data_IF_430042582654
#
_entry.id   IF_430042582654
#
_cell.length_a   1.000
_cell.length_b   1.000
_cell.length_c   1.000
_cell.angle_alpha   90.00
_cell.angle_beta   90.00
_cell.angle_gamma   90.00
#
_symmetry.space_group_name_H-M   'P 1'
#
loop_
_entity.id
_entity.type
_entity.pdbx_description
1 polymer ?
#
# COMPACT_ATOMS: atom_id res chain seq x y z
N UNK A 1 20.46 28.65 49.76
CA UNK A 1 21.73 28.73 48.73
C UNK A 1 21.59 28.29 47.24
N UNK A 2 21.35 28.81 46.65
CA UNK A 2 21.25 28.51 45.27
C UNK A 2 22.91 27.90 44.02
N UNK A 3 22.95 26.71 44.10
CA UNK A 3 24.41 26.20 43.92
C UNK A 3 24.76 26.93 42.43
N UNK A 4 26.16 27.40 42.37
CA UNK A 4 26.87 27.93 40.79
C UNK A 4 25.92 26.60 39.63
N UNK A 5 26.30 25.09 40.09
CA UNK A 5 25.72 24.20 39.13
C UNK A 5 24.85 24.50 38.72
N UNK A 6 23.51 25.02 39.69
CA UNK A 6 22.31 25.17 39.07
C UNK A 6 21.90 26.27 38.45
N UNK A 7 22.82 27.31 38.63
CA UNK A 7 22.61 28.80 37.28
C UNK A 7 23.56 28.63 36.49
N UNK A 8 24.51 27.55 36.28
CA UNK A 8 25.31 26.90 34.99
C UNK A 8 24.54 26.56 33.94
N UNK A 9 23.67 25.76 34.74
CA UNK A 9 22.22 24.41 33.83
C UNK A 9 21.57 25.94 33.45
N UNK A 10 20.61 26.88 33.77
CA UNK A 10 20.15 27.64 33.58
C UNK A 10 20.39 28.51 32.61
N UNK A 11 21.54 28.95 32.68
CA UNK A 11 22.37 29.67 31.97
C UNK A 11 22.77 28.52 30.47
N UNK A 12 23.07 27.64 30.61
CA UNK A 12 23.28 26.30 29.75
C UNK A 12 21.65 26.85 28.27
N UNK A 13 20.57 26.29 29.44
CA UNK A 13 19.33 25.99 28.85
C UNK A 13 18.98 27.33 28.06
N UNK A 14 19.28 28.87 28.72
CA UNK A 14 19.11 29.72 27.90
C UNK A 14 19.74 30.21 26.63
N UNK A 15 20.88 29.16 27.06
CA UNK A 15 21.23 29.96 25.39
C UNK A 15 20.94 29.02 24.31
N UNK A 16 20.52 27.45 24.55
CA UNK A 16 20.09 26.31 23.57
C UNK A 16 18.27 26.77 23.30
N UNK A 17 17.35 27.75 24.39
CA UNK A 17 16.25 28.56 24.19
C UNK A 17 15.22 27.55 24.60
N UNK A 18 15.61 26.41 25.98
CA UNK A 18 14.93 25.83 26.42
C UNK A 18 14.55 26.45 27.71
N UNK A 19 13.13 25.62 28.25
CA UNK A 19 13.08 26.36 29.42
C UNK A 19 14.16 25.92 30.90
N UNK A 20 14.20 27.48 31.60
CA UNK A 20 15.54 27.35 32.25
C UNK A 20 14.98 27.11 33.43
N UNK A 21 13.81 27.13 34.36
CA UNK A 21 13.40 26.12 35.24
C UNK A 21 13.83 27.18 36.85
N UNK A 22 13.97 28.29 36.76
CA UNK A 22 14.80 29.58 37.76
C UNK A 22 14.47 30.89 36.61
N UNK A 23 13.87 32.09 37.65
CA UNK A 23 13.50 32.78 37.21
C UNK A 23 14.83 33.95 36.89
N UNK A 24 14.68 34.74 35.96
CA UNK A 24 15.57 34.92 34.73
C UNK A 24 16.46 36.46 35.89
N UNK A 25 15.66 36.90 36.36
CA UNK A 25 15.97 37.86 37.66
C UNK A 25 17.36 37.02 38.46
N UNK A 26 16.70 36.47 39.15
CA UNK A 26 17.78 35.33 39.96
C UNK A 26 19.04 35.14 39.43
N UNK A 27 19.19 34.54 38.15
CA UNK A 27 20.17 34.05 37.27
C UNK A 27 21.38 35.47 37.59
N UNK A 28 20.59 36.77 36.47
CA UNK A 28 21.10 37.61 36.55
C UNK A 28 21.76 38.15 37.96
N UNK A 29 21.10 38.09 38.87
CA UNK A 29 21.73 38.54 39.97
C UNK A 29 22.65 37.67 40.46
N UNK A 30 22.76 36.15 40.65
CA UNK A 30 23.92 35.34 40.96
C UNK A 30 25.16 35.93 40.00
N UNK A 31 24.90 35.55 38.59
CA UNK A 31 26.19 36.11 37.64
C UNK A 31 26.33 37.83 37.72
N UNK A 32 25.93 38.60 38.25
CA UNK A 32 27.01 39.69 39.05
C UNK A 32 27.42 39.79 40.04
N UNK A 33 27.33 38.98 41.26
CA UNK A 33 28.17 38.43 42.46
C UNK A 33 29.05 37.63 42.39
N UNK A 34 29.20 36.45 40.99
CA UNK A 34 29.57 35.40 41.19
C UNK A 34 30.63 35.27 39.93
N UNK A 35 32.06 35.44 40.53
CA UNK A 35 32.93 35.45 39.36
C UNK A 35 33.15 33.92 38.36
N UNK A 36 32.61 32.49 39.17
CA UNK A 36 32.92 31.47 38.14
C UNK A 36 31.83 31.23 37.35
N UNK A 37 30.37 32.12 37.81
CA UNK A 37 29.36 32.17 36.92
C UNK A 37 29.51 32.99 35.67
N UNK A 38 30.32 34.12 36.18
CA UNK A 38 30.87 34.93 35.30
C UNK A 38 31.69 34.36 33.76
N UNK A 39 32.88 33.72 34.57
CA UNK A 39 33.84 33.60 33.27
C UNK A 39 33.15 32.07 32.50
N UNK A 40 32.11 31.39 33.25
CA UNK A 40 31.15 30.01 32.04
C UNK A 40 30.63 30.97 31.11
N UNK A 41 29.84 32.19 31.66
CA UNK A 41 29.44 32.83 30.83
C UNK A 41 30.32 33.40 29.51
N UNK A 42 31.51 34.05 29.95
CA UNK A 42 32.43 34.19 28.84
C UNK A 42 32.80 33.29 27.99
N UNK A 43 33.09 32.32 28.69
CA UNK A 43 33.69 31.08 27.86
C UNK A 43 32.59 30.36 26.71
N UNK A 44 31.30 30.25 26.87
CA UNK A 44 30.51 30.10 26.48
C UNK A 44 30.33 30.70 25.28
N UNK A 45 30.12 32.70 25.33
CA UNK A 45 30.00 33.62 24.52
C UNK A 45 31.34 32.86 23.90
N UNK A 46 32.51 32.97 23.97
CA UNK A 46 33.46 32.89 23.45
C UNK A 46 34.00 31.47 22.48
N UNK A 47 33.22 30.58 22.67
CA UNK A 47 32.88 29.57 21.94
C UNK A 47 31.83 29.55 20.68
N UNK A 48 30.99 30.10 21.07
CA UNK A 48 29.56 30.66 20.32
C UNK A 48 30.34 31.70 18.99
N UNK A 49 31.03 32.31 19.56
CA UNK A 49 32.21 33.17 18.66
C UNK A 49 33.25 32.85 17.43
N UNK A 50 33.38 31.75 18.21
CA UNK A 50 34.59 30.83 17.33
C UNK A 50 33.93 30.01 16.32
N UNK A 51 32.49 28.88 16.73
CA UNK A 51 31.79 28.39 16.29
C UNK A 51 31.08 29.31 15.06
N UNK A 52 30.63 30.56 15.02
CA UNK A 52 30.16 31.28 13.82
C UNK A 52 31.35 31.70 13.19
N UNK A 53 32.64 31.69 13.38
CA UNK A 53 33.63 32.19 12.77
C UNK A 53 34.70 31.04 11.93
N UNK A 54 34.13 29.82 12.56
CA UNK A 54 34.58 28.43 12.03
C UNK A 54 33.75 28.27 10.46
N UNK A 55 32.52 28.59 11.28
CA UNK A 55 31.23 28.32 9.48
C UNK A 55 31.71 29.77 8.31
N UNK A 56 32.48 30.51 9.02
CA UNK A 56 32.74 31.94 8.05
C UNK A 56 33.99 31.70 7.55
N UNK A 57 35.10 30.99 7.92
CA UNK A 57 36.48 30.66 7.73
C UNK A 57 36.83 30.34 6.13
N UNK A 58 35.71 29.53 5.99
CA UNK A 58 35.53 29.63 4.01
C UNK A 58 35.24 30.30 3.23
N UNK A 59 35.83 31.08 2.49
CA UNK A 59 35.60 31.86 1.67
C UNK A 59 34.33 32.81 1.52
N UNK A 60 34.27 34.11 1.58
CA UNK A 60 33.31 34.65 1.70
C UNK A 60 31.97 34.25 1.96
N UNK A 61 30.72 35.43 2.22
CA UNK A 61 29.25 35.29 2.57
C UNK A 61 28.75 33.81 1.94
N UNK A 62 29.06 32.80 2.88
CA UNK A 62 28.76 31.29 2.18
C UNK A 62 26.92 31.74 3.08
N UNK A 63 26.28 32.44 1.68
CA UNK A 63 24.56 32.03 1.49
C UNK A 63 25.18 30.08 0.96
N UNK A 64 24.70 29.17 1.56
CA UNK A 64 24.73 28.08 1.36
C UNK A 64 23.43 27.86 -0.03
N UNK A 65 24.46 27.62 -0.69
CA UNK A 65 23.39 27.69 -2.40
C UNK A 65 22.52 26.97 -2.16
N UNK A 66 21.04 27.43 -2.88
CA UNK A 66 19.46 26.61 -2.29
C UNK A 66 19.76 25.51 -3.27
N UNK A 67 20.42 24.44 -2.58
CA UNK A 67 20.42 22.91 -3.12
C UNK A 67 18.89 22.43 -2.76
N UNK A 68 17.77 22.90 -2.37
CA UNK A 68 16.55 22.41 -2.71
C UNK A 68 15.85 22.09 -3.75
N UNK A 69 16.21 23.15 -4.55
CA UNK A 69 15.68 22.92 -6.21
C UNK A 69 16.92 21.35 -6.68
N UNK A 70 17.96 21.74 -6.44
CA UNK A 70 18.45 20.23 -7.15
C UNK A 70 18.37 18.97 -6.35
N UNK A 71 17.86 18.90 -4.83
CA UNK A 71 17.33 18.05 -4.26
C UNK A 71 16.16 17.78 -4.53
N UNK A 72 15.07 18.60 -5.03
CA UNK A 72 14.12 18.42 -5.30
C UNK A 72 14.04 17.45 -7.24
N UNK A 73 14.72 18.11 -7.65
CA UNK A 73 15.12 17.70 -9.24
C UNK A 73 16.00 16.67 -9.25
N UNK A 74 16.54 16.18 -8.27
CA UNK A 74 17.48 14.51 -8.15
C UNK A 74 16.04 13.22 -7.76
N UNK A 75 15.27 14.22 -7.00
CA UNK A 75 14.20 12.67 -6.28
C UNK A 75 12.90 13.02 -7.78
N UNK A 76 12.74 14.10 -7.99
CA UNK A 76 11.74 13.98 -8.85
C UNK A 76 11.85 12.92 -10.45
N UNK A 77 12.63 12.65 -10.89
CA UNK A 77 12.86 11.86 -12.23
C UNK A 77 12.42 10.12 -11.39
N UNK A 78 13.32 10.05 -10.63
CA UNK A 78 12.94 8.67 -9.62
C UNK A 78 11.19 8.57 -8.90
N UNK A 79 11.46 9.49 -8.59
CA UNK A 79 9.75 8.95 -7.95
C UNK A 79 8.85 9.44 -9.29
N UNK A 80 9.05 10.12 -10.26
CA UNK A 80 8.24 9.86 -11.38
C UNK A 80 8.07 8.65 -12.36
N UNK A 81 9.42 8.09 -12.53
CA UNK A 81 9.17 6.85 -12.75
C UNK A 81 8.59 5.89 -12.20
N UNK A 82 8.61 5.76 -10.96
CA UNK A 82 7.76 4.98 -10.10
C UNK A 82 6.63 5.09 -10.20
N UNK A 83 5.84 6.15 -10.14
CA UNK A 83 4.61 6.96 -10.30
C UNK A 83 4.40 6.17 -11.86
N UNK A 84 4.89 6.60 -13.04
CA UNK A 84 4.34 5.92 -14.00
C UNK A 84 4.61 4.36 -14.51
N UNK A 85 4.98 3.61 -13.92
CA UNK A 85 5.59 2.43 -13.71
C UNK A 85 3.96 1.90 -12.99
N UNK A 86 3.68 3.00 -11.39
CA UNK A 86 2.55 2.28 -10.88
C UNK A 86 1.32 2.32 -11.83
N UNK A 87 1.13 3.85 -12.03
CA UNK A 87 0.31 3.66 -13.12
C UNK A 87 0.01 3.44 -14.74
N UNK A 88 1.01 2.97 -15.29
CA UNK A 88 1.03 1.46 -16.52
C UNK A 88 0.52 0.33 -15.69
N UNK A 89 1.19 -0.16 -14.93
CA UNK A 89 0.38 -1.53 -14.05
C UNK A 89 -0.59 -1.31 -13.69
N UNK A 90 -1.23 -0.33 -13.46
CA UNK A 90 -2.77 -0.20 -13.08
C UNK A 90 -3.77 0.30 -14.29
N UNK A 91 -3.34 0.70 -15.09
CA UNK A 91 -4.08 0.67 -16.35
C UNK A 91 -4.14 -1.00 -16.99
N UNK A 92 -2.46 -1.57 -17.68
CA UNK A 92 -3.15 -2.72 -18.42
C UNK A 92 -3.45 -3.74 -17.36
N UNK A 93 -3.55 -3.62 -15.02
CA UNK A 93 -4.27 -4.95 -15.31
C UNK A 93 -5.81 -4.41 -15.18
N UNK A 94 -6.34 -2.94 -15.32
CA UNK A 94 -7.89 -2.78 -15.58
C UNK A 94 -8.11 -3.65 -17.04
N UNK A 95 -7.34 -3.28 -18.09
CA UNK A 95 -7.00 -4.12 -19.24
C UNK A 95 -7.36 -5.24 -19.04
N UNK A 96 -6.89 -5.85 -18.47
CA UNK A 96 -6.44 -7.58 -18.64
C UNK A 96 -7.98 -7.90 -17.70
N UNK A 97 -8.40 -7.39 -16.63
CA UNK A 97 -9.71 -7.34 -15.91
C UNK A 97 -11.46 -7.23 -16.38
N UNK A 98 -10.86 -6.50 -17.60
CA UNK A 98 -11.50 -6.32 -18.75
C UNK A 98 -12.18 -7.68 -19.26
N UNK A 99 -10.72 -7.59 -20.07
CA UNK A 99 -10.81 -8.82 -20.77
C UNK A 99 -11.17 -9.80 -20.14
N UNK A 100 -10.64 -10.38 -18.85
CA UNK A 100 -11.10 -11.38 -18.21
C UNK A 100 -12.51 -11.41 -18.39
N UNK A 101 -13.03 -10.35 -17.69
CA UNK A 101 -14.75 -10.45 -17.60
C UNK A 101 -15.35 -11.29 -18.91
N UNK A 102 -15.17 -10.22 -20.02
CA UNK A 102 -15.31 -10.45 -21.01
C UNK A 102 -15.01 -12.11 -21.86
N UNK A 103 -14.16 -12.61 -21.45
CA UNK A 103 -14.40 -14.08 -21.70
C UNK A 103 -14.99 -14.77 -20.45
N UNK A 104 -15.78 -14.70 -19.02
CA UNK A 104 -16.53 -15.20 -18.39
C UNK A 104 -17.63 -14.78 -19.18
N UNK A 105 -17.97 -13.60 -19.46
CA UNK A 105 -19.31 -13.25 -20.27
C UNK A 105 -19.81 -14.27 -21.40
N UNK A 106 -18.79 -14.31 -22.20
CA UNK A 106 -18.20 -15.07 -23.34
C UNK A 106 -19.32 -16.93 -22.97
N UNK A 107 -18.00 -16.95 -22.06
CA UNK A 107 -18.17 -18.43 -21.36
C UNK A 107 -19.84 -18.97 -21.05
N UNK A 108 -20.39 -17.55 -19.97
CA UNK A 108 -21.37 -18.01 -19.69
C UNK A 108 -22.77 -18.12 -20.79
N UNK A 109 -22.76 -17.18 -22.08
CA UNK A 109 -23.63 -17.43 -23.05
C UNK A 109 -23.46 -18.61 -23.83
N UNK A 110 -22.46 -19.46 -24.11
CA UNK A 110 -22.22 -21.19 -24.38
C UNK A 110 -22.71 -21.87 -23.51
N UNK A 111 -22.29 -21.71 -22.24
CA UNK A 111 -23.63 -22.12 -21.34
C UNK A 111 -24.93 -22.37 -21.02
N UNK A 112 -25.27 -21.08 -21.55
CA UNK A 112 -26.78 -20.50 -21.93
C UNK A 112 -27.34 -21.93 -22.97
N UNK A 113 -26.56 -21.48 -24.35
CA UNK A 113 -26.97 -22.11 -25.64
C UNK A 113 -26.28 -23.84 -25.09
N UNK A 114 -25.63 -24.35 -24.67
CA UNK A 114 -25.93 -25.74 -24.12
C UNK A 114 -26.73 -26.50 -23.34
N UNK A 115 -27.61 -25.14 -22.31
CA UNK A 115 -28.64 -25.36 -21.84
C UNK A 115 -29.96 -25.69 -22.66
N UNK A 116 -29.97 -24.29 -23.53
CA UNK A 116 -31.09 -24.99 -24.58
C UNK A 116 -31.26 -26.04 -25.13
N UNK A 117 -29.82 -26.45 -25.41
CA UNK A 117 -29.68 -28.01 -26.45
C UNK A 117 -30.08 -28.87 -25.73
N UNK A 118 -29.59 -29.29 -24.10
CA UNK A 118 -30.38 -30.32 -23.32
C UNK A 118 -31.84 -29.94 -23.06
N UNK A 119 -32.56 -28.36 -23.54
CA UNK A 119 -33.51 -28.67 -22.94
C UNK A 119 -34.57 -28.76 -24.06
N UNK A 120 -34.40 -29.16 -25.24
CA UNK A 120 -35.00 -29.69 -26.59
C UNK A 120 -35.65 -30.88 -26.17
N UNK A 121 -36.88 -30.96 -26.51
CA UNK A 121 -37.45 -32.63 -26.53
C UNK A 121 -36.76 -33.46 -26.65
N UNK A 122 -36.61 -34.39 -25.53
CA UNK A 122 -35.75 -35.80 -25.85
C UNK A 122 -36.70 -36.60 -26.98
N UNK A 123 -35.55 -37.49 -27.42
CA UNK A 123 -36.50 -38.54 -28.60
C UNK A 123 -36.60 -39.41 -27.33
N UNK A 124 -36.66 -39.66 -26.61
CA UNK A 124 -37.39 -40.78 -25.40
C UNK A 124 -38.12 -40.20 -24.91
N UNK A 125 -39.60 -39.89 -24.12
CA UNK A 125 -39.93 -39.44 -23.30
C UNK A 125 -39.81 -39.68 -21.92
N UNK A 126 -39.30 -40.64 -21.27
CA UNK A 126 -38.51 -40.78 -19.97
C UNK A 126 -37.02 -39.99 -19.07
N UNK A 127 -36.99 -39.34 -19.78
CA UNK A 127 -35.79 -38.82 -19.85
C UNK A 127 -35.86 -37.37 -19.65
N UNK A 128 -36.13 -37.22 -17.90
CA UNK A 128 -35.77 -35.87 -17.41
C UNK A 128 -34.82 -35.16 -17.25
N UNK A 129 -34.83 -34.13 -18.56
CA UNK A 129 -33.59 -33.58 -18.96
C UNK A 129 -33.64 -31.80 -18.05
N UNK A 130 -34.27 -31.83 -17.68
CA UNK A 130 -34.77 -30.29 -17.32
C UNK A 130 -33.74 -30.00 -15.67
N UNK A 131 -33.12 -31.13 -15.11
CA UNK A 131 -32.21 -30.87 -13.83
C UNK A 131 -31.03 -30.35 -14.52
N UNK A 132 -30.61 -30.88 -15.59
CA UNK A 132 -29.38 -31.16 -16.37
C UNK A 132 -29.08 -29.43 -17.02
N UNK A 133 -30.45 -29.33 -17.61
CA UNK A 133 -30.68 -27.99 -18.43
C UNK A 133 -30.58 -26.61 -16.85
N UNK A 134 -31.48 -27.01 -15.76
CA UNK A 134 -31.19 -26.21 -14.70
C UNK A 134 -29.61 -25.68 -14.27
N UNK A 135 -28.85 -27.14 -14.16
CA UNK A 135 -27.29 -26.97 -13.56
C UNK A 135 -26.44 -25.93 -14.60
N UNK A 136 -26.88 -26.00 -15.84
CA UNK A 136 -26.06 -25.68 -17.01
C UNK A 136 -26.48 -23.66 -17.00
N UNK A 137 -27.80 -23.30 -16.16
CA UNK A 137 -28.08 -21.92 -15.82
C UNK A 137 -27.07 -21.50 -14.77
N UNK A 138 -27.51 -21.99 -13.45
CA UNK A 138 -26.81 -21.56 -12.92
C UNK A 138 -25.34 -21.84 -12.74
N UNK A 139 -25.11 -22.18 -13.43
CA UNK A 139 -23.46 -22.34 -13.45
C UNK A 139 -23.05 -21.38 -14.54
N UNK A 140 -23.76 -20.75 -15.30
CA UNK A 140 -23.57 -19.44 -16.01
C UNK A 140 -24.15 -18.08 -15.32
N UNK A 141 -24.82 -18.21 -14.62
CA UNK A 141 -25.50 -16.94 -13.36
C UNK A 141 -24.02 -16.93 -12.44
N UNK A 142 -23.36 -18.06 -11.92
CA UNK A 142 -22.14 -17.90 -10.94
C UNK A 142 -20.90 -17.31 -12.21
N UNK A 143 -20.89 -17.60 -13.30
CA UNK A 143 -19.90 -16.97 -14.37
C UNK A 143 -19.94 -15.41 -14.34
N UNK A 144 -21.49 -14.98 -14.72
CA UNK A 144 -22.15 -14.03 -15.26
C UNK A 144 -21.54 -12.42 -13.59
N UNK A 145 -21.84 -13.30 -12.64
CA UNK A 145 -21.30 -13.07 -11.21
C UNK A 145 -20.01 -12.50 -11.27
N UNK A 146 -19.16 -13.36 -11.34
CA UNK A 146 -17.86 -13.03 -11.70
C UNK A 146 -17.43 -12.24 -12.82
N UNK A 147 -18.03 -11.86 -13.99
CA UNK A 147 -17.56 -11.08 -14.77
C UNK A 147 -17.72 -9.78 -14.38
N UNK A 148 -19.00 -9.67 -13.47
CA UNK A 148 -19.26 -8.17 -13.17
C UNK A 148 -18.24 -8.03 -11.72
N UNK A 149 -18.03 -8.52 -10.85
CA UNK A 149 -17.15 -8.36 -10.38
C UNK A 149 -15.66 -7.98 -10.83
N UNK A 150 -15.35 -8.83 -11.93
CA UNK A 150 -14.37 -8.09 -12.68
C UNK A 150 -14.92 -6.65 -12.90
N UNK A 151 -15.01 -6.23 -13.86
CA UNK A 151 -15.45 -5.06 -14.00
C UNK A 151 -15.75 -3.96 -13.16
N UNK A 152 -16.71 -4.29 -11.50
CA UNK A 152 -16.81 -4.01 -11.11
C UNK A 152 -15.37 -3.03 -10.44
N UNK A 153 -14.83 -4.33 -10.19
CA UNK A 153 -13.42 -3.89 -9.69
C UNK A 153 -12.28 -3.14 -10.75
N UNK A 154 -12.77 -3.60 -12.37
CA UNK A 154 -11.83 -2.79 -13.67
C UNK A 154 -12.56 -1.17 -13.40
N UNK A 155 -13.62 -0.62 -12.98
CA UNK A 155 -14.28 0.42 -13.26
C UNK A 155 -13.48 1.10 -11.78
N UNK A 156 -13.72 1.09 -10.55
CA UNK A 156 -13.23 1.18 -9.35
C UNK A 156 -12.32 0.07 -8.25
N UNK A 157 -10.86 0.86 -8.75
CA UNK A 157 -10.11 -0.42 -7.67
C UNK A 157 -9.39 -0.47 -7.04
N UNK A 158 -10.49 0.65 -5.85
CA UNK A 158 -10.37 0.71 -4.55
C UNK A 158 -11.28 -0.85 -3.91
N UNK A 159 -12.42 -1.25 -4.83
CA UNK A 159 -12.79 -2.06 -4.18
C UNK A 159 -12.45 -3.97 -4.22
N UNK A 160 -11.13 -3.80 -5.16
CA UNK A 160 -10.85 -4.82 -5.15
C UNK A 160 -10.26 -5.92 -4.12
N UNK A 161 -9.45 -4.87 -2.49
CA UNK A 161 -9.99 -5.37 -1.36
C UNK A 161 -10.55 -6.49 -0.68
N UNK A 162 -12.03 -6.02 -1.32
CA UNK A 162 -13.30 -7.04 -0.81
C UNK A 162 -13.24 -8.13 -1.68
N UNK A 163 -12.54 -8.10 -3.15
CA UNK A 163 -12.99 -9.22 -3.76
C UNK A 163 -11.79 -10.45 -3.62
N UNK A 164 -10.67 -9.58 -3.97
CA UNK A 164 -9.09 -10.85 -3.21
C UNK A 164 -9.72 -11.96 -2.39
N UNK A 165 -10.37 -12.02 -1.34
CA UNK A 165 -10.76 -13.25 -0.82
C UNK A 165 -11.64 -14.59 -1.09
N UNK A 166 -12.71 -13.38 -2.12
CA UNK A 166 -13.61 -14.06 -2.34
C UNK A 166 -13.48 -15.19 -3.90
N UNK A 167 -12.59 -14.51 -4.44
CA UNK A 167 -12.05 -15.07 -5.45
C UNK A 167 -10.95 -16.03 -5.32
N UNK A 168 -10.32 -15.41 -4.35
CA UNK A 168 -8.93 -16.64 -3.75
C UNK A 168 -9.68 -18.22 -3.08
N UNK A 169 -10.34 -17.64 -2.48
CA UNK A 169 -11.41 -18.93 -1.63
C UNK A 169 -12.21 -19.43 -2.79
N UNK A 170 -12.59 -18.98 -3.59
CA UNK A 170 -13.30 -19.51 -5.03
C UNK A 170 -12.47 -20.36 -5.69
N UNK A 171 -11.42 -19.55 -5.79
CA UNK A 171 -10.18 -21.25 -6.49
C UNK A 171 -9.66 -21.95 -5.95
N UNK A 172 -9.21 -22.13 -4.45
CA UNK A 172 -8.70 -22.55 -3.43
C UNK A 172 -10.07 -23.95 -3.46
N UNK A 173 -11.46 -23.83 -3.17
CA UNK A 173 -11.99 -24.61 -3.28
C UNK A 173 -12.37 -25.67 -5.00
N UNK A 174 -12.48 -25.00 -5.80
CA UNK A 174 -12.70 -25.22 -7.18
C UNK A 174 -11.19 -26.22 -7.50
N UNK A 175 -10.05 -25.80 -6.47
CA UNK A 175 -8.65 -26.56 -7.20
C UNK A 175 -9.03 -27.72 -6.43
N UNK A 176 -9.43 -27.86 -5.43
CA UNK A 176 -9.96 -29.10 -4.47
C UNK A 176 -10.49 -30.32 -5.08
N UNK A 177 -11.43 -29.48 -5.50
CA UNK A 177 -12.97 -30.09 -5.93
C UNK A 177 -11.89 -30.79 -7.80
N UNK A 178 -11.55 -29.88 -8.21
CA UNK A 178 -10.97 -30.47 -9.80
C UNK A 178 -9.98 -31.56 -9.60
N UNK A 179 -8.75 -31.42 -8.15
CA UNK A 179 -7.75 -32.76 -7.71
C UNK A 179 -8.78 -34.15 -7.56
N UNK A 180 -9.81 -34.01 -7.15
CA UNK A 180 -11.32 -34.77 -6.90
C UNK A 180 -11.24 -35.33 -8.34
N UNK A 181 -11.88 -34.58 -9.19
CA UNK A 181 -12.46 -35.48 -10.38
C UNK A 181 -11.25 -35.83 -11.38
N UNK A 182 -10.12 -35.55 -11.53
CA UNK A 182 -8.59 -35.62 -12.11
C UNK A 182 -8.38 -37.14 -11.33
N UNK A 183 -8.67 -37.66 -9.77
CA UNK A 183 -8.24 -38.32 -9.31
C UNK A 183 -9.53 -39.60 -9.05
N UNK A 184 -10.34 -39.17 -9.68
CA UNK A 184 -11.88 -39.76 -10.10
C UNK A 184 -11.91 -40.16 -12.07
N UNK A 185 -11.32 -39.86 -12.75
CA UNK A 185 -11.12 -40.14 -14.04
C UNK A 185 -11.83 -38.85 -14.70
N UNK A 186 -12.77 -38.07 -14.00
CA UNK A 186 -14.11 -37.40 -14.30
C UNK A 186 -13.75 -35.89 -15.14
N UNK A 187 -12.07 -35.43 -14.87
CA UNK A 187 -11.78 -34.49 -15.44
C UNK A 187 -11.82 -34.12 -16.74
N UNK A 188 -12.51 -32.81 -17.20
CA UNK A 188 -12.49 -32.51 -18.51
C UNK A 188 -12.11 -31.18 -18.79
N UNK A 189 -11.90 -30.91 -20.01
CA UNK A 189 -10.78 -29.88 -20.74
C UNK A 189 -11.07 -28.42 -20.18
N UNK A 190 -13.05 -28.68 -20.34
CA UNK A 190 -13.39 -27.09 -19.99
C UNK A 190 -13.30 -26.85 -18.55
N UNK A 191 -12.77 -27.77 -17.56
CA UNK A 191 -12.95 -27.89 -15.94
C UNK A 191 -11.54 -27.20 -15.84
N UNK A 192 -10.52 -27.46 -16.32
CA UNK A 192 -9.33 -27.23 -16.44
C UNK A 192 -9.25 -25.96 -17.16
N UNK A 193 -9.88 -25.30 -17.77
CA UNK A 193 -10.01 -24.03 -18.54
C UNK A 193 -10.63 -23.34 -17.84
N UNK A 194 -11.85 -23.41 -17.16
CA UNK A 194 -12.63 -22.76 -15.65
C UNK A 194 -11.70 -22.26 -14.57
N UNK A 195 -10.67 -23.31 -14.74
CA UNK A 195 -9.57 -23.54 -13.25
C UNK A 195 -8.70 -22.15 -13.45
N UNK A 196 -8.02 -22.36 -14.49
CA UNK A 196 -7.29 -21.29 -14.83
C UNK A 196 -7.52 -20.31 -15.13
N UNK A 197 -8.63 -19.96 -15.95
CA UNK A 197 -9.09 -18.77 -15.95
C UNK A 197 -9.99 -17.67 -14.56
N UNK A 198 -10.02 -18.80 -13.43
CA UNK A 198 -10.37 -17.99 -12.44
C UNK A 198 -8.75 -17.94 -11.64
N UNK A 199 -7.91 -19.15 -11.59
CA UNK A 199 -6.40 -18.25 -11.12
C UNK A 199 -6.07 -17.12 -11.76
N UNK A 200 -6.34 -16.94 -12.87
CA UNK A 200 -5.45 -15.81 -13.67
C UNK A 200 -6.14 -14.67 -12.99
N UNK A 201 -7.39 -14.36 -13.07
CA UNK A 201 -8.27 -13.57 -12.48
C UNK A 201 -8.36 -13.29 -10.76
N UNK A 202 -7.64 -14.38 -9.84
CA UNK A 202 -7.60 -14.41 -8.60
C UNK A 202 -6.04 -13.71 -8.30
N UNK A 203 -5.05 -13.88 -9.23
CA UNK A 203 -3.92 -13.45 -9.43
C UNK A 203 -3.37 -11.90 -10.02
N UNK A 204 -4.18 -11.75 -10.80
CA UNK A 204 -4.60 -10.13 -11.56
C UNK A 204 -5.10 -9.58 -10.66
N UNK A 205 -6.20 -9.77 -9.53
CA UNK A 205 -6.63 -8.97 -8.36
C UNK A 205 -5.86 -8.75 -7.21
N UNK A 206 -5.31 -9.81 -6.72
CA UNK A 206 -4.00 -9.90 -6.26
C UNK A 206 -2.95 -8.64 -6.53
N UNK A 207 -2.36 -8.71 -7.92
CA UNK A 207 -1.28 -7.99 -8.53
C UNK A 207 -1.89 -6.42 -8.10
N UNK A 208 -3.28 -6.18 -8.53
CA UNK A 208 -3.79 -4.67 -8.39
C UNK A 208 -4.15 -4.49 -6.81
N UNK A 209 -4.23 -5.23 -6.15
CA UNK A 209 -4.51 -5.05 -4.51
C UNK A 209 -2.73 -4.53 -4.01
N UNK A 210 -1.84 -5.57 -4.40
CA UNK A 210 -0.52 -5.44 -3.70
C UNK A 210 -0.07 -4.17 -4.20
N UNK A 211 -0.23 -3.46 -5.72
CA UNK A 211 0.16 -2.00 -6.43
C UNK A 211 -0.39 -1.20 -5.99
N UNK A 212 -1.69 -1.06 -5.38
CA UNK A 212 -2.76 0.19 -5.13
C UNK A 212 -2.48 0.40 -3.56
N UNK A 213 -2.14 -0.41 -2.64
CA UNK A 213 -2.30 -0.48 -0.99
C UNK A 213 -1.61 -1.65 -0.52
N UNK A 214 -0.99 -2.80 -0.38
CA UNK A 214 -0.17 -3.69 -0.09
C UNK A 214 0.80 -3.16 0.49
N UNK A 215 1.84 -2.69 -0.36
CA UNK A 215 3.07 -2.27 0.38
C UNK A 215 3.30 -0.76 1.50
N UNK A 216 1.80 0.47 1.25
CA UNK A 216 1.80 1.44 2.27
C UNK A 216 1.23 0.96 3.42
N UNK A 217 0.00 -0.01 3.29
CA UNK A 217 -0.59 -0.12 4.45
C UNK A 217 -0.03 -1.17 5.51
N UNK A 218 0.55 -2.03 4.53
CA UNK A 218 1.11 -3.16 4.97
C UNK A 218 2.88 -2.76 6.28
N UNK A 219 3.25 -1.63 5.84
CA UNK A 219 4.29 -1.02 6.25
C UNK A 219 4.12 -0.16 7.38
N UNK A 220 2.36 0.76 7.27
CA UNK A 220 1.98 1.09 8.53
C UNK A 220 1.34 0.16 9.59
N UNK A 221 0.53 -0.98 9.30
CA UNK A 221 0.05 -1.75 10.02
C UNK A 221 1.55 -2.39 10.50
N UNK A 222 2.83 -2.73 10.11
CA UNK A 222 3.97 -3.51 10.48
C UNK A 222 4.47 -2.29 11.83
N UNK A 223 4.16 -0.93 10.93
CA UNK A 223 5.44 0.59 12.01
C UNK A 223 4.22 0.66 13.30
N UNK A 224 2.79 0.41 13.09
CA UNK A 224 1.96 0.65 13.93
C UNK A 224 2.14 -1.02 15.24
N UNK A 225 2.41 -2.08 14.55
CA UNK A 225 2.60 -3.31 15.34
C UNK A 225 3.94 -3.20 16.05
N UNK A 226 5.24 -2.57 15.48
CA UNK A 226 6.36 -2.18 16.19
C UNK A 226 6.54 -1.08 17.05
N UNK A 227 5.20 -0.38 17.08
CA UNK A 227 5.53 0.80 18.44
C UNK A 227 6.59 1.82 17.78
N UNK A 228 7.05 1.87 16.72
CA UNK A 228 8.27 3.39 16.12
C UNK A 228 7.38 4.43 15.78
N UNK A 229 7.87 5.70 16.80
CA UNK A 229 7.00 6.92 16.39
C UNK A 229 7.62 7.33 15.44
N UNK A 230 6.72 8.49 14.71
CA UNK A 230 7.59 9.14 13.60
C UNK A 230 8.28 10.10 14.03
#
# INVERSE_FOLDING_TARGET
MIDCAGIQRALSARLDGEPTGIADDVVDAHVAACVECRAFLDSAAALNRQLKLSTASGSGPMIAPDLSETILAGIEPEARRRAAARAFGLALSRVVLLGLGVAYVIWAIVLLGESAAVAAPPVDPGVDTSVTAGLFVDAAAVRLALAFGLFFAAWRPQNVTGMVPVYGALWAFSFGFATRDVVLGYASASDVFGLVLLLLSALVLLWTWLSDFGLVAMGRAWRAATARPD
#
